data_IF_604857080625
#
_entry.id   IF_604857080625
#
_cell.length_a   1.000
_cell.length_b   1.000
_cell.length_c   1.000
_cell.angle_alpha   90.00
_cell.angle_beta   90.00
_cell.angle_gamma   90.00
#
_symmetry.space_group_name_H-M   'P 1'
#
loop_
_entity.id
_entity.type
_entity.pdbx_description
1 polymer ?
#
# COMPACT_ATOMS: atom_id res chain seq x y z
N UNK A 1 2.64 8.35 29.71
CA UNK A 1 2.72 7.57 29.10
C UNK A 1 3.64 7.08 27.98
N UNK A 2 4.06 5.78 27.34
CA UNK A 2 5.26 5.73 26.69
C UNK A 2 4.21 5.19 25.21
N UNK A 3 4.21 6.07 24.37
CA UNK A 3 3.39 5.91 23.14
C UNK A 3 4.24 4.80 22.33
N UNK A 4 3.97 3.77 21.90
CA UNK A 4 4.75 2.30 20.96
C UNK A 4 4.12 3.38 19.68
N UNK A 5 5.46 3.16 18.71
CA UNK A 5 5.02 3.60 17.15
C UNK A 5 3.92 2.77 16.49
N UNK A 6 3.77 1.63 16.81
CA UNK A 6 3.34 0.11 16.65
C UNK A 6 1.76 0.80 16.72
N UNK A 7 1.35 1.78 17.86
CA UNK A 7 0.02 1.97 18.37
C UNK A 7 -0.77 3.54 17.74
N UNK A 8 0.46 3.97 16.95
CA UNK A 8 0.31 5.34 16.34
C UNK A 8 -0.12 4.35 14.86
N UNK A 9 0.86 3.51 14.53
CA UNK A 9 0.52 3.20 12.91
C UNK A 9 -1.19 2.02 13.37
N UNK A 10 -1.47 1.50 13.99
CA UNK A 10 -2.43 1.04 14.37
C UNK A 10 -3.78 1.83 14.12
N UNK A 11 -3.58 2.95 14.86
CA UNK A 11 -4.72 4.08 15.18
C UNK A 11 -5.06 4.73 13.85
N UNK A 12 -3.84 5.01 12.83
CA UNK A 12 -4.36 5.18 11.43
C UNK A 12 -4.67 4.59 10.75
N UNK A 13 -4.54 3.02 10.87
CA UNK A 13 -5.54 2.08 9.76
C UNK A 13 -6.90 2.00 10.06
N UNK A 14 -6.90 2.22 11.64
CA UNK A 14 -8.38 2.18 12.08
C UNK A 14 -9.13 3.72 11.30
N UNK A 15 -8.83 4.37 10.94
CA UNK A 15 -9.27 5.63 10.57
C UNK A 15 -9.13 5.19 9.22
N UNK A 16 -9.06 4.49 8.42
CA UNK A 16 -9.33 4.11 7.40
C UNK A 16 -10.92 4.13 6.82
N UNK A 17 -11.24 4.89 6.00
CA UNK A 17 -12.74 5.11 5.55
C UNK A 17 -13.15 5.25 4.14
N UNK A 18 -14.44 5.33 3.65
CA UNK A 18 -14.65 5.18 2.33
C UNK A 18 -14.29 5.76 1.35
N UNK A 19 -13.06 6.96 1.56
CA UNK A 19 -13.03 7.80 0.72
C UNK A 19 -11.61 7.56 0.54
N UNK A 20 -10.88 6.63 1.37
CA UNK A 20 -9.85 6.61 1.01
C UNK A 20 -9.36 4.93 -0.24
N UNK A 21 -8.25 4.78 -0.90
CA UNK A 21 -7.94 4.44 -1.58
C UNK A 21 -6.74 3.48 -0.90
N UNK A 22 -6.73 1.97 -0.42
CA UNK A 22 -5.75 1.73 0.03
C UNK A 22 -4.42 0.56 -1.17
N UNK A 23 -3.28 0.80 -0.40
CA UNK A 23 -2.38 0.36 -1.64
C UNK A 23 -1.43 -0.46 -1.25
N UNK A 24 -1.67 -2.05 -1.34
CA UNK A 24 -0.86 -2.98 -1.29
C UNK A 24 0.20 -3.13 -1.68
N UNK A 25 1.95 -2.74 -1.30
CA UNK A 25 2.70 -3.10 -1.94
C UNK A 25 3.60 -4.40 -1.79
N UNK A 26 3.60 -5.26 -2.50
CA UNK A 26 4.39 -6.45 -2.14
C UNK A 26 6.00 -5.87 -3.01
N UNK A 27 7.07 -6.05 -2.09
CA UNK A 27 8.84 -5.80 -2.43
C UNK A 27 9.13 -6.87 -2.97
N UNK A 28 9.54 -7.36 -3.86
CA UNK A 28 10.57 -8.69 -4.22
C UNK A 28 11.93 -8.29 -4.65
N UNK A 29 13.09 -8.88 -4.98
CA UNK A 29 14.30 -8.36 -5.06
C UNK A 29 14.08 -7.97 -6.35
N UNK A 30 13.90 -8.17 -7.61
CA UNK A 30 13.88 -7.57 -8.92
C UNK A 30 12.42 -6.88 -8.99
N UNK A 31 11.46 -7.38 -8.85
CA UNK A 31 10.51 -6.62 -9.19
C UNK A 31 9.25 -6.41 -8.57
N UNK A 32 8.59 -5.05 -8.23
CA UNK A 32 7.23 -5.16 -7.32
C UNK A 32 5.98 -5.28 -7.28
N UNK A 33 5.43 -5.98 -7.04
CA UNK A 33 3.73 -5.55 -7.28
C UNK A 33 2.86 -4.88 -6.65
N UNK A 34 2.51 -3.58 -6.76
CA UNK A 34 1.41 -3.03 -6.13
C UNK A 34 -0.15 -3.63 -6.64
N UNK A 35 -1.13 -3.18 -5.72
CA UNK A 35 -2.48 -3.42 -5.91
C UNK A 35 -3.32 -2.54 -4.92
N UNK A 36 -3.83 -2.04 -5.50
CA UNK A 36 -5.63 -1.38 -5.00
C UNK A 36 -6.81 -2.02 -4.74
N UNK A 37 -7.02 -1.98 -3.71
CA UNK A 37 -8.04 -1.78 -3.19
C UNK A 37 -8.89 -1.07 -2.42
N UNK A 38 -10.63 -1.15 -2.47
CA UNK A 38 -11.61 -0.50 -1.45
C UNK A 38 -10.93 -0.52 -0.16
N UNK A 39 -11.33 0.14 0.60
CA UNK A 39 -11.49 0.39 2.21
C UNK A 39 -11.69 -1.11 2.72
N UNK A 40 -12.82 -2.29 2.43
CA UNK A 40 -13.22 -3.50 2.67
C UNK A 40 -12.48 -4.32 1.46
N UNK A 41 -11.05 -4.13 1.68
CA UNK A 41 -10.43 -5.25 0.83
C UNK A 41 -10.56 -5.50 -0.95
N UNK A 42 -11.64 -5.25 -1.56
CA UNK A 42 -12.36 -5.42 -2.73
C UNK A 42 -11.11 -4.79 -3.89
N UNK A 43 -10.65 -5.99 -4.47
CA UNK A 43 -9.50 -5.17 -5.33
C UNK A 43 -10.13 -4.44 -6.90
N UNK A 44 -9.42 -3.39 -6.69
CA UNK A 44 -9.80 -2.51 -7.87
C UNK A 44 -9.07 -2.64 -9.44
N UNK A 45 -9.44 -3.31 -10.70
CA UNK A 45 -8.53 -3.38 -11.33
C UNK A 45 -7.41 -4.68 -11.57
N UNK A 46 -6.47 -4.03 -12.29
CA UNK A 46 -4.87 -4.94 -12.51
C UNK A 46 -4.32 -4.81 -11.51
N UNK A 47 -3.06 -5.56 -11.10
CA UNK A 47 -2.08 -5.36 -10.38
C UNK A 47 -0.91 -4.34 -11.05
N UNK A 48 -0.11 -4.12 -10.36
CA UNK A 48 0.69 -3.14 -10.95
C UNK A 48 1.71 -3.63 -10.66
N UNK A 49 2.88 -4.14 -11.44
CA UNK A 49 4.54 -4.93 -11.63
C UNK A 49 5.11 -3.14 -12.00
N UNK A 50 6.43 -3.29 -11.22
CA UNK A 50 7.32 -2.58 -11.45
C UNK A 50 8.83 -3.23 -10.81
N UNK A 51 9.78 -2.67 -11.52
CA UNK A 51 11.13 -3.03 -11.22
C UNK A 51 11.65 -2.03 -9.75
N UNK A 52 12.17 -2.84 -9.18
CA UNK A 52 12.96 -2.55 -7.71
C UNK A 52 13.70 -0.96 -8.08
N UNK A 53 13.92 -0.55 -9.06
CA UNK A 53 14.38 0.42 -9.34
C UNK A 53 13.31 2.15 -9.33
N UNK A 54 14.44 3.02 -9.61
CA UNK A 54 13.47 4.58 -9.49
C UNK A 54 13.10 4.61 -10.91
N UNK A 55 13.51 4.16 -12.15
CA UNK A 55 12.97 4.26 -13.54
C UNK A 55 12.12 3.48 -13.41
N UNK A 56 12.03 2.12 -13.12
CA UNK A 56 10.53 1.27 -13.08
C UNK A 56 9.44 1.87 -12.79
N UNK A 57 9.73 2.85 -11.59
CA UNK A 57 8.41 3.60 -10.79
C UNK A 57 7.87 4.48 -11.78
N UNK A 58 9.12 5.12 -12.14
CA UNK A 58 8.99 6.59 -13.34
C UNK A 58 7.84 6.41 -14.69
N UNK A 59 7.44 4.82 -14.63
CA UNK A 59 6.77 4.61 -16.20
C UNK A 59 5.37 4.73 -16.16
N UNK A 60 5.14 5.47 -14.33
CA UNK A 60 3.87 4.83 -13.89
C UNK A 60 3.42 5.92 -12.94
#
# INVERSE_FOLDING_TARGET
MKFKAQDKQNQLIVNITVQHLVIGVDIAQETHVARAVSFRGIALGAPLEFGNHREGFKLF
#
